data_IF_563773523129
#
_entry.id   IF_563773523129
#
_cell.length_a   1.000
_cell.length_b   1.000
_cell.length_c   1.000
_cell.angle_alpha   90.00
_cell.angle_beta   90.00
_cell.angle_gamma   90.00
#
_symmetry.space_group_name_H-M   'P 1'
#
loop_
_entity.id
_entity.type
_entity.pdbx_description
1 polymer ?
#
# COMPACT_ATOMS: atom_id res chain seq x y z
N UNK A 1 25.68 -20.57 -19.40
CA UNK A 1 24.32 -20.80 -19.02
C UNK A 1 23.69 -20.08 -20.34
N UNK A 2 22.80 -20.60 -21.35
CA UNK A 2 22.21 -20.34 -22.40
C UNK A 2 21.60 -18.59 -21.93
N UNK A 3 22.39 -17.80 -23.04
CA UNK A 3 22.01 -16.67 -23.57
C UNK A 3 20.73 -16.29 -23.34
N UNK A 4 19.57 -17.48 -23.62
CA UNK A 4 18.08 -17.32 -24.22
C UNK A 4 17.56 -17.58 -22.68
N UNK A 5 18.18 -17.83 -21.91
CA UNK A 5 17.70 -18.30 -20.31
C UNK A 5 17.69 -17.31 -19.30
N UNK A 6 18.88 -16.90 -19.74
CA UNK A 6 18.65 -15.51 -18.18
C UNK A 6 18.63 -14.23 -19.66
N UNK A 7 18.00 -14.29 -20.73
CA UNK A 7 17.27 -12.77 -21.20
C UNK A 7 15.96 -13.02 -20.73
N UNK A 8 14.98 -15.06 -20.61
CA UNK A 8 13.90 -14.57 -20.65
C UNK A 8 13.53 -14.71 -19.04
N UNK A 9 14.31 -14.54 -17.78
CA UNK A 9 14.10 -14.76 -16.66
C UNK A 9 14.16 -13.00 -16.47
N UNK A 10 15.01 -11.93 -17.07
CA UNK A 10 15.06 -10.42 -16.92
C UNK A 10 13.61 -9.86 -17.68
N UNK A 11 13.23 -10.65 -18.61
CA UNK A 11 11.83 -10.21 -19.26
C UNK A 11 10.98 -10.27 -18.54
N UNK A 12 10.91 -11.68 -17.39
CA UNK A 12 9.48 -11.98 -16.18
C UNK A 12 10.36 -11.40 -15.29
N UNK A 13 10.94 -10.80 -14.89
CA UNK A 13 11.15 -9.91 -13.48
C UNK A 13 10.81 -8.38 -14.50
N UNK A 14 10.92 -7.56 -15.34
CA UNK A 14 10.71 -6.65 -15.91
C UNK A 14 9.10 -6.49 -15.55
N UNK A 15 8.71 -7.67 -16.52
CA UNK A 15 6.98 -8.07 -16.17
C UNK A 15 6.40 -8.13 -14.94
N UNK A 16 7.26 -8.37 -13.85
CA UNK A 16 6.31 -8.68 -12.44
C UNK A 16 6.87 -7.09 -12.55
N UNK A 17 7.79 -6.19 -12.47
CA UNK A 17 7.99 -4.68 -12.06
C UNK A 17 7.05 -4.38 -12.70
N UNK A 18 6.21 -3.83 -13.94
CA UNK A 18 5.57 -3.29 -14.51
C UNK A 18 3.74 -3.83 -13.90
N UNK A 19 3.67 -4.91 -13.68
CA UNK A 19 2.59 -5.77 -12.93
C UNK A 19 2.78 -5.17 -11.48
N UNK A 20 3.87 -5.18 -10.71
CA UNK A 20 3.63 -4.00 -9.60
C UNK A 20 3.57 -2.46 -9.97
N UNK A 21 3.69 -2.03 -10.75
CA UNK A 21 3.46 -0.21 -10.99
C UNK A 21 2.06 -0.10 -11.47
N UNK A 22 1.48 -1.14 -12.39
CA UNK A 22 0.07 -0.98 -12.76
C UNK A 22 -0.97 -1.05 -11.32
N UNK A 23 -0.68 -2.34 -10.58
CA UNK A 23 -0.61 -2.19 -9.33
C UNK A 23 -1.07 -1.61 -7.89
N UNK A 24 0.01 -0.46 -8.14
CA UNK A 24 0.44 0.56 -7.82
C UNK A 24 -0.33 2.10 -8.11
N UNK A 25 -0.94 1.88 -9.16
CA UNK A 25 -1.55 2.85 -10.16
C UNK A 25 -3.36 2.65 -9.55
N UNK A 26 -3.17 1.11 -9.82
CA UNK A 26 -4.72 1.12 -9.53
C UNK A 26 -5.46 1.20 -8.02
N UNK A 27 -4.68 1.01 -7.40
CA UNK A 27 -4.67 1.35 -5.60
C UNK A 27 -4.92 2.58 -5.72
N UNK A 28 -4.96 3.59 -5.96
CA UNK A 28 -4.90 4.81 -6.40
C UNK A 28 -6.46 5.42 -7.67
N UNK A 29 -6.89 4.66 -7.74
CA UNK A 29 -7.97 4.78 -9.32
C UNK A 29 -9.27 5.65 -9.27
N UNK A 30 -9.43 5.93 -7.66
CA UNK A 30 -10.40 7.58 -7.35
C UNK A 30 -9.50 8.31 -7.24
N UNK A 31 -8.52 8.77 -7.33
CA UNK A 31 -8.07 10.35 -7.20
C UNK A 31 -7.80 11.07 -8.37
N UNK A 32 -7.64 12.25 -8.56
CA UNK A 32 -7.29 13.12 -9.67
C UNK A 32 -5.47 12.62 -9.98
N UNK A 33 -5.75 12.46 -11.06
CA UNK A 33 -4.40 12.41 -12.08
C UNK A 33 -3.58 13.53 -11.54
N UNK A 34 -3.95 14.38 -11.32
CA UNK A 34 -3.04 15.83 -10.57
C UNK A 34 -2.87 15.91 -9.37
N UNK A 35 -3.21 14.79 -8.71
CA UNK A 35 -2.67 15.10 -7.15
C UNK A 35 -1.57 14.59 -7.17
N UNK A 36 -0.68 15.31 -6.21
CA UNK A 36 0.80 15.35 -5.92
C UNK A 36 1.13 14.39 -5.19
N UNK A 37 0.32 13.30 -4.66
CA UNK A 37 0.62 11.89 -4.38
C UNK A 37 0.60 10.85 -5.12
N UNK A 38 0.14 10.83 -6.40
CA UNK A 38 0.31 10.79 -7.33
C UNK A 38 1.65 10.31 -8.21
N UNK A 39 2.38 11.83 -7.96
CA UNK A 39 3.48 11.79 -8.74
C UNK A 39 4.82 10.59 -8.76
N UNK A 40 5.18 10.09 -6.94
CA UNK A 40 5.62 8.83 -7.05
C UNK A 40 5.26 7.80 -8.31
N UNK A 41 3.96 7.58 -8.00
CA UNK A 41 3.64 6.53 -9.57
C UNK A 41 3.86 6.28 -10.62
N UNK A 42 3.61 7.26 -11.36
CA UNK A 42 3.94 8.05 -12.31
C UNK A 42 5.83 7.99 -12.64
N UNK A 43 6.73 8.02 -11.58
CA UNK A 43 7.71 7.68 -11.96
C UNK A 43 7.80 6.66 -11.98
N UNK A 44 7.49 5.63 -11.16
CA UNK A 44 7.81 4.06 -10.82
C UNK A 44 7.08 3.57 -12.08
N UNK A 45 6.00 4.23 -12.88
CA UNK A 45 5.63 3.76 -14.20
C UNK A 45 6.77 4.13 -15.61
N UNK A 46 7.43 5.08 -15.35
CA UNK A 46 8.81 6.08 -15.88
C UNK A 46 9.64 4.73 -16.09
N UNK A 47 10.16 4.66 -14.80
CA UNK A 47 11.00 3.36 -14.58
C UNK A 47 11.13 2.50 -14.92
N UNK A 48 9.45 1.19 -14.57
CA UNK A 48 9.61 0.00 -15.15
C UNK A 48 9.77 0.10 -16.58
N UNK A 49 9.20 1.09 -17.50
CA UNK A 49 9.29 1.37 -18.65
C UNK A 49 10.87 1.27 -18.70
N UNK A 50 11.61 2.24 -18.37
CA UNK A 50 13.41 2.17 -18.46
C UNK A 50 13.61 0.43 -17.97
N UNK A 51 12.97 0.18 -17.46
CA UNK A 51 14.08 -1.28 -17.27
C UNK A 51 12.95 -2.13 -18.53
N UNK A 52 12.27 -2.89 -18.69
CA UNK A 52 11.57 -3.33 -19.39
C UNK A 52 12.09 -2.75 -21.19
N UNK A 53 12.82 -1.44 -21.42
CA UNK A 53 13.35 -1.29 -22.51
C UNK A 53 15.11 -1.53 -22.03
N UNK A 54 15.38 -1.56 -21.55
CA UNK A 54 16.90 -2.35 -20.54
C UNK A 54 16.82 -3.55 -21.08
N UNK A 55 15.82 -4.20 -20.85
CA UNK A 55 15.95 -6.05 -20.90
C UNK A 55 15.67 -6.20 -22.21
N UNK A 56 15.09 -5.18 -23.09
CA UNK A 56 14.93 -5.60 -24.51
C UNK A 56 16.63 -6.06 -25.12
N UNK A 57 17.04 -4.82 -25.00
CA UNK A 57 18.69 -4.83 -25.47
C UNK A 57 19.33 -5.53 -24.56
N UNK A 58 19.06 -6.94 -23.85
CA UNK A 58 20.05 -7.72 -23.36
C UNK A 58 20.62 -8.75 -24.45
N UNK A 59 19.15 -9.06 -25.55
CA UNK A 59 19.85 -10.31 -26.51
C UNK A 59 21.49 -9.49 -27.33
N UNK A 60 21.29 -8.13 -27.48
CA UNK A 60 22.57 -7.26 -28.00
C UNK A 60 23.31 -7.08 -27.38
N UNK A 61 23.85 -7.89 -26.18
CA UNK A 61 24.94 -7.50 -25.41
C UNK A 61 25.73 -8.29 -25.64
N UNK A 62 27.26 -7.18 -25.83
CA UNK A 62 28.70 -7.86 -26.07
C UNK A 62 28.49 -7.51 -27.59
N UNK A 63 27.43 -7.37 -28.49
CA UNK A 63 28.01 -6.65 -29.67
C UNK A 63 28.60 -5.50 -29.97
N UNK A 64 29.30 -5.22 -31.22
CA UNK A 64 29.48 -3.81 -31.25
C UNK A 64 30.79 -3.47 -30.69
N UNK A 65 31.78 -4.70 -29.96
CA UNK A 65 32.89 -3.77 -28.68
C UNK A 65 31.78 -3.55 -27.23
N UNK A 66 31.19 -3.22 -26.52
CA UNK A 66 30.23 -3.48 -25.65
C UNK A 66 29.72 -2.33 -25.41
N UNK A 67 29.71 -1.67 -26.74
CA UNK A 67 28.47 -0.18 -26.98
C UNK A 67 27.21 -0.25 -26.30
N UNK A 68 26.78 -1.49 -26.68
CA UNK A 68 25.37 -1.72 -26.14
C UNK A 68 24.97 -2.43 -24.59
N UNK A 69 25.96 -3.02 -24.01
CA UNK A 69 26.06 -3.39 -22.64
C UNK A 69 26.60 -1.72 -22.27
N UNK A 70 27.12 -0.67 -22.05
CA UNK A 70 27.30 0.37 -21.61
C UNK A 70 26.05 1.59 -21.73
N UNK A 71 25.35 1.29 -22.82
CA UNK A 71 24.44 2.05 -23.55
C UNK A 71 22.66 1.49 -21.53
N UNK A 72 22.81 0.15 -21.94
CA UNK A 72 22.05 -0.80 -20.86
C UNK A 72 21.76 -0.34 -19.79
N UNK A 73 23.59 -0.58 -19.29
CA UNK A 73 23.92 0.16 -17.63
C UNK A 73 23.60 1.72 -17.27
N UNK A 74 23.44 2.63 -18.56
CA UNK A 74 23.36 4.31 -18.67
C UNK A 74 21.46 4.20 -18.21
N UNK A 75 21.24 3.06 -18.97
CA UNK A 75 19.14 3.13 -19.14
C UNK A 75 19.34 2.60 -17.83
N UNK A 76 19.54 1.84 -16.71
CA UNK A 76 19.35 0.89 -15.81
C UNK A 76 19.66 1.79 -14.51
N UNK A 77 20.83 2.70 -15.02
CA UNK A 77 21.21 3.88 -13.89
C UNK A 77 20.31 4.59 -13.85
N UNK A 78 19.56 5.16 -15.12
CA UNK A 78 18.91 6.21 -15.08
C UNK A 78 16.95 5.90 -14.43
N UNK A 79 16.68 4.22 -14.55
CA UNK A 79 15.76 3.72 -13.84
C UNK A 79 15.90 3.72 -12.16
N UNK A 80 17.70 3.31 -11.74
CA UNK A 80 17.84 3.43 -10.59
C UNK A 80 17.14 4.37 -9.72
N UNK A 81 17.74 5.59 -10.33
CA UNK A 81 17.97 6.86 -9.86
C UNK A 81 16.05 7.57 -10.19
N UNK A 82 15.52 7.03 -10.77
CA UNK A 82 13.52 7.56 -10.63
C UNK A 82 13.22 6.68 -9.82
N UNK A 83 13.68 5.47 -9.49
CA UNK A 83 13.23 4.22 -8.37
C UNK A 83 13.30 5.05 -7.17
N UNK A 84 14.24 5.59 -6.65
CA UNK A 84 14.85 5.81 -5.47
C UNK A 84 14.03 7.14 -5.65
N UNK A 85 13.64 8.49 -6.17
CA UNK A 85 13.44 9.59 -6.41
C UNK A 85 12.02 9.43 -5.85
N UNK A 86 11.43 8.04 -6.65
CA UNK A 86 9.88 7.89 -6.32
C UNK A 86 9.65 7.26 -4.98
N UNK A 87 10.35 6.44 -4.09
CA UNK A 87 10.64 6.01 -3.32
C UNK A 87 10.55 6.93 -1.73
N UNK A 88 11.43 8.50 -2.60
CA UNK A 88 11.36 9.10 -1.61
C UNK A 88 9.92 9.80 -1.37
N UNK A 89 9.20 10.03 -2.54
CA UNK A 89 7.82 10.41 -2.87
C UNK A 89 6.53 9.68 -2.27
N UNK A 90 6.82 8.11 -1.95
CA UNK A 90 5.73 7.31 -1.53
C UNK A 90 6.10 7.17 -0.05
N UNK A 91 7.06 7.41 0.51
CA UNK A 91 7.22 7.52 2.22
C UNK A 91 6.45 9.03 2.24
N UNK A 92 6.51 10.19 1.79
CA UNK A 92 6.31 11.39 1.29
C UNK A 92 4.42 11.37 1.46
N UNK A 93 4.21 10.72 0.29
CA UNK A 93 2.61 10.10 0.51
C UNK A 93 2.21 9.46 1.43
N UNK A 94 2.62 8.38 1.83
CA UNK A 94 2.16 7.34 2.97
C UNK A 94 2.14 8.40 3.58
N UNK A 95 3.00 9.48 4.37
CA UNK A 95 3.05 10.33 5.27
C UNK A 95 2.17 11.77 5.73
N UNK A 96 1.44 11.79 4.59
CA UNK A 96 0.53 12.48 4.18
C UNK A 96 -0.94 12.28 4.52
N UNK A 97 -0.92 10.90 3.83
CA UNK A 97 -2.22 9.96 3.20
C UNK A 97 -3.00 9.05 4.40
N UNK A 98 -1.77 8.35 5.08
CA UNK A 98 -1.85 7.45 5.87
C UNK A 98 -2.83 7.22 7.18
N UNK A 99 -3.45 6.31 7.63
CA UNK A 99 -4.10 5.98 8.45
C UNK A 99 -3.57 5.14 9.67
N UNK A 100 -3.00 5.64 10.18
CA UNK A 100 -2.20 4.79 11.72
C UNK A 100 -3.51 3.96 12.34
N UNK A 101 -3.21 2.51 11.68
CA UNK A 101 -4.07 1.56 12.62
C UNK A 101 -2.84 0.44 13.04
N UNK A 102 -3.84 -0.80 14.55
CA UNK A 102 -3.48 -1.95 14.43
C UNK A 102 -2.50 -2.71 13.53
N UNK A 103 -1.83 -2.83 12.96
CA UNK A 103 -0.92 -3.70 11.48
C UNK A 103 -0.88 -2.80 10.31
N UNK A 104 -1.13 -1.54 10.23
CA UNK A 104 -0.75 -0.53 9.69
C UNK A 104 -0.06 0.84 9.90
N UNK A 105 0.94 1.01 9.65
CA UNK A 105 1.91 1.82 10.20
C UNK A 105 3.47 1.74 9.45
N UNK A 106 4.39 2.51 9.40
CA UNK A 106 5.43 2.36 9.45
C UNK A 106 6.19 1.41 10.38
N UNK A 107 5.96 -0.04 10.14
CA UNK A 107 6.25 -1.24 11.42
C UNK A 107 6.86 -2.23 9.74
N UNK A 108 7.83 -3.04 10.36
CA UNK A 108 8.37 -4.10 9.51
C UNK A 108 7.03 -5.25 9.12
N UNK A 109 6.23 -4.88 10.46
CA UNK A 109 4.77 -5.95 10.04
C UNK A 109 3.90 -5.68 8.81
N UNK A 110 4.01 -4.16 8.43
CA UNK A 110 3.41 -3.44 7.43
C UNK A 110 3.67 -4.28 5.94
N UNK A 111 2.95 -4.81 5.22
CA UNK A 111 4.02 -5.03 3.77
C UNK A 111 3.90 -4.06 3.24
N UNK A 112 3.68 -2.77 3.29
CA UNK A 112 3.91 -1.36 2.06
C UNK A 112 5.01 -0.78 2.74
N UNK A 113 5.71 -0.89 3.99
CA UNK A 113 7.43 -0.88 4.66
C UNK A 113 8.10 -1.66 3.77
N UNK A 114 7.92 -2.84 4.05
CA UNK A 114 8.92 -4.09 3.54
C UNK A 114 9.13 -3.72 2.20
N UNK A 115 7.90 -3.25 1.44
CA UNK A 115 8.63 -3.28 -0.19
C UNK A 115 9.08 -1.92 -0.31
N UNK A 116 8.61 -1.27 0.60
CA UNK A 116 9.90 0.60 0.32
C UNK A 116 10.31 0.22 0.44
N UNK A 117 11.06 -0.47 1.59
CA UNK A 117 12.65 -0.71 2.35
C UNK A 117 13.43 -1.14 1.17
N UNK A 118 12.33 -2.38 0.96
CA UNK A 118 13.38 -3.59 -0.06
C UNK A 118 13.64 -2.64 -1.53
N UNK A 119 12.80 -1.88 -2.00
CA UNK A 119 12.23 -0.86 -3.15
C UNK A 119 13.83 -0.01 -3.24
N UNK A 120 14.01 0.94 -1.89
CA UNK A 120 14.56 1.29 -1.86
C UNK A 120 16.54 1.38 -1.44
N UNK A 121 16.58 0.03 -1.14
CA UNK A 121 17.61 -0.97 -0.51
C UNK A 121 17.77 -1.45 -2.28
N UNK A 122 17.38 -2.02 -3.26
CA UNK A 122 17.23 -2.65 -4.52
C UNK A 122 18.17 -1.45 -5.37
N UNK A 123 17.37 0.21 -5.37
CA UNK A 123 17.51 1.48 -5.98
C UNK A 123 19.09 1.46 -6.20
N UNK A 124 19.09 1.50 -4.24
CA UNK A 124 20.63 2.39 -4.10
C UNK A 124 21.93 1.00 -4.84
N UNK A 125 21.97 -0.13 -4.76
CA UNK A 125 22.48 -1.06 -4.94
C UNK A 125 22.37 -1.20 -6.37
N UNK A 126 21.68 -1.01 -6.91
CA UNK A 126 21.78 -0.63 -8.71
C UNK A 126 22.72 0.67 -9.15
N UNK A 127 22.34 1.53 -8.09
CA UNK A 127 23.19 2.52 -8.65
C UNK A 127 24.82 2.29 -8.37
N UNK A 128 24.86 2.25 -7.35
CA UNK A 128 26.58 1.23 -6.83
C UNK A 128 26.70 0.84 -7.95
N UNK A 129 25.92 -0.70 -8.23
CA UNK A 129 26.67 -1.38 -9.21
C UNK A 129 26.78 -0.70 -11.10
N UNK A 130 25.69 -0.05 -11.25
CA UNK A 130 26.21 0.53 -12.67
C UNK A 130 26.94 1.80 -12.67
N UNK A 131 27.22 2.39 -11.25
CA UNK A 131 28.50 3.30 -11.10
C UNK A 131 29.61 2.65 -11.41
N UNK A 132 29.69 1.23 -10.59
CA UNK A 132 31.32 0.47 -10.86
C UNK A 132 31.10 0.10 -12.18
N UNK A 133 30.26 -0.31 -13.07
CA UNK A 133 30.32 -1.12 -14.11
C UNK A 133 30.57 0.27 -15.32
N UNK A 134 29.71 1.49 -14.93
CA UNK A 134 30.53 2.71 -16.15
C UNK A 134 31.94 2.91 -15.25
N UNK A 135 32.40 2.67 -14.34
CA UNK A 135 34.01 3.03 -14.70
C UNK A 135 34.82 2.41 -14.72
N UNK A 136 34.51 1.03 -14.32
CA UNK A 136 35.52 -0.19 -14.62
C UNK A 136 34.79 -1.37 -15.45
N UNK A 137 34.40 -1.30 -16.81
CA UNK A 137 33.29 -2.02 -17.60
C UNK A 137 33.57 -3.93 -17.57
N UNK A 138 34.92 -3.70 -17.00
CA UNK A 138 35.68 -5.51 -17.31
C UNK A 138 35.58 -5.90 -16.11
N UNK A 139 34.38 -5.21 -14.86
CA UNK A 139 33.67 -6.24 -13.84
C UNK A 139 31.96 -6.61 -14.12
N UNK A 140 32.07 -6.55 -15.79
CA UNK A 140 30.90 -6.88 -15.97
C UNK A 140 30.28 -8.11 -16.09
N UNK A 141 29.64 -8.93 -15.43
CA UNK A 141 29.41 -10.35 -15.82
C UNK A 141 29.89 -11.07 -14.20
N UNK A 142 30.61 -10.50 -13.50
CA UNK A 142 31.57 -11.01 -12.54
C UNK A 142 31.09 -10.20 -10.99
N UNK A 143 30.47 -9.39 -10.91
CA UNK A 143 30.11 -8.60 -10.45
C UNK A 143 28.56 -9.54 -9.52
N UNK A 144 28.44 -9.92 -8.23
CA UNK A 144 27.06 -10.19 -7.79
C UNK A 144 26.13 -8.93 -7.34
N UNK A 145 26.31 -8.00 -7.04
CA UNK A 145 25.94 -6.83 -6.92
C UNK A 145 24.18 -6.86 -7.26
N UNK A 146 24.66 -7.00 -8.48
CA UNK A 146 23.53 -7.26 -9.51
C UNK A 146 22.21 -8.15 -9.16
N UNK A 147 22.61 -9.11 -8.88
CA UNK A 147 22.15 -10.22 -8.61
C UNK A 147 21.16 -9.94 -7.38
N UNK A 148 21.90 -9.86 -6.05
CA UNK A 148 21.31 -9.34 -5.12
C UNK A 148 20.43 -7.95 -5.45
N UNK A 149 20.43 -7.36 -6.06
CA UNK A 149 19.41 -6.07 -6.29
C UNK A 149 18.58 -6.74 -7.04
N UNK A 150 18.20 -7.59 -7.87
CA UNK A 150 17.62 -8.41 -8.62
C UNK A 150 16.17 -9.32 -7.31
N UNK A 151 17.33 -9.73 -6.24
CA UNK A 151 16.48 -10.54 -5.62
C UNK A 151 15.82 -9.91 -4.10
N UNK A 152 16.58 -8.73 -4.19
CA UNK A 152 15.66 -7.37 -2.68
C UNK A 152 14.81 -7.29 -3.70
N UNK A 153 15.02 -7.03 -4.82
CA UNK A 153 13.84 -6.14 -5.63
C UNK A 153 12.28 -7.36 -5.86
N UNK A 154 12.70 -8.07 -6.11
CA UNK A 154 11.98 -9.19 -6.67
C UNK A 154 10.84 -9.43 -5.16
N UNK A 155 11.71 -9.73 -4.20
CA UNK A 155 11.04 -9.52 -3.24
C UNK A 155 9.89 -8.48 -2.26
N UNK A 156 10.56 -7.26 -2.80
CA UNK A 156 9.87 -5.77 -2.56
C UNK A 156 8.77 -6.02 -3.43
N UNK A 157 8.75 -5.99 -4.51
CA UNK A 157 8.00 -6.42 -5.28
C UNK A 157 6.42 -7.58 -5.03
N UNK A 158 7.02 -8.59 -4.68
CA UNK A 158 6.02 -9.39 -3.80
C UNK A 158 5.40 -9.30 -2.68
N UNK A 159 5.90 -8.30 -1.55
CA UNK A 159 5.11 -8.16 -1.06
C UNK A 159 4.22 -6.57 -1.25
N UNK A 160 4.80 -5.75 -2.03
CA UNK A 160 3.66 -5.04 -2.70
C UNK A 160 2.71 -5.24 -3.02
N UNK A 161 2.77 -6.37 -4.46
CA UNK A 161 1.33 -7.22 -4.34
C UNK A 161 0.28 -7.21 -3.44
N UNK A 162 0.84 -8.26 -2.64
CA UNK A 162 0.62 -8.80 -1.29
C UNK A 162 -0.21 -7.27 -0.66
N UNK A 163 0.27 -6.28 -0.42
CA UNK A 163 -0.22 -5.03 -0.02
C UNK A 163 -1.43 -4.69 -0.50
N UNK A 164 -1.40 -4.41 -2.05
CA UNK A 164 -2.58 -4.24 -3.11
C UNK A 164 -3.56 -4.87 -2.95
N UNK A 165 -3.23 -6.16 -3.14
CA UNK A 165 -4.15 -7.08 -2.74
C UNK A 165 -5.14 -7.24 -1.53
N UNK A 166 -4.27 -6.91 0.25
CA UNK A 166 -4.53 -6.69 1.09
C UNK A 166 -5.74 -5.03 0.95
N UNK A 167 -5.19 -4.40 0.10
CA UNK A 167 -5.83 -3.26 0.99
C UNK A 167 -7.14 -2.79 -0.28
N UNK A 168 -7.35 -4.09 -1.60
CA UNK A 168 -8.37 -4.17 -1.92
C UNK A 168 -9.72 -5.12 -1.48
N UNK A 169 -9.24 -5.66 -0.40
CA UNK A 169 -9.72 -6.75 0.65
C UNK A 169 -9.98 -8.30 0.10
N UNK A 170 -8.92 -8.21 -0.98
CA UNK A 170 -8.82 -9.74 -2.01
C UNK A 170 -8.43 -10.49 -0.53
N UNK A 171 -7.48 -10.26 0.53
CA UNK A 171 -6.99 -11.05 1.59
C UNK A 171 -7.31 -11.22 3.05
N UNK A 172 -8.58 -10.60 3.05
CA UNK A 172 -8.81 -9.65 4.49
C UNK A 172 -8.73 -10.97 5.59
N UNK A 173 -8.73 -12.54 5.23
CA UNK A 173 -7.94 -12.97 6.53
C UNK A 173 -6.59 -13.71 6.66
N UNK A 174 -6.10 -12.83 5.83
CA UNK A 174 -4.71 -12.89 6.41
C UNK A 174 -3.73 -12.02 7.39
N UNK A 175 -2.69 -12.48 7.75
CA UNK A 175 -2.25 -12.35 9.60
C UNK A 175 -2.04 -10.72 9.20
N UNK A 176 -1.27 -10.53 7.97
CA UNK A 176 -0.94 -9.19 7.32
C UNK A 176 -1.72 -7.86 7.01
N UNK A 177 -2.65 -8.24 6.89
CA UNK A 177 -3.86 -7.44 6.36
C UNK A 177 -4.14 -6.17 7.51
N UNK A 178 -3.57 -6.28 8.33
CA UNK A 178 -3.86 -4.96 9.44
C UNK A 178 -5.55 -5.02 9.88
N UNK A 179 -6.38 -5.62 9.51
CA UNK A 179 -8.11 -6.17 9.85
C UNK A 179 -8.02 -6.82 10.66
N UNK A 180 -7.32 -7.56 11.75
CA UNK A 180 -7.32 -8.51 12.61
C UNK A 180 -8.54 -8.08 13.73
N UNK A 181 -9.65 -8.85 13.23
CA UNK A 181 -11.13 -8.42 14.49
C UNK A 181 -12.00 -7.83 13.58
N UNK A 182 -11.84 -7.17 12.45
CA UNK A 182 -12.68 -6.27 11.93
C UNK A 182 -13.43 -7.26 10.94
N UNK A 183 -14.59 -7.62 10.75
CA UNK A 183 -15.24 -8.40 10.14
C UNK A 183 -15.35 -7.18 8.73
N UNK A 184 -15.72 -7.95 7.54
CA UNK A 184 -16.06 -7.12 6.84
C UNK A 184 -17.47 -6.35 7.19
N UNK A 185 -17.95 -4.96 6.94
CA UNK A 185 -18.88 -4.75 7.46
C UNK A 185 -18.88 -3.72 8.87
N UNK A 186 -18.12 -4.06 10.17
CA UNK A 186 -17.94 -3.54 10.10
C UNK A 186 -17.10 -2.14 11.20
N UNK A 187 -16.78 -1.94 9.93
CA UNK A 187 -15.94 -0.67 10.01
C UNK A 187 -16.61 0.03 9.15
N UNK A 188 -17.38 1.62 9.39
CA UNK A 188 -17.44 2.29 8.15
C UNK A 188 -16.05 2.99 8.41
N UNK A 189 -15.01 2.59 7.67
CA UNK A 189 -13.94 3.45 6.90
C UNK A 189 -14.95 4.91 6.22
N UNK A 190 -15.35 5.95 7.13
CA UNK A 190 -15.55 7.18 6.71
C UNK A 190 -14.15 7.49 5.45
N UNK A 191 -14.51 7.28 4.66
CA UNK A 191 -13.20 7.80 3.66
C UNK A 191 -13.69 9.50 2.90
N UNK A 192 -13.33 10.25 3.88
CA UNK A 192 -13.29 11.56 3.76
C UNK A 192 -12.42 11.56 2.15
N UNK A 193 -13.53 11.60 1.31
CA UNK A 193 -12.72 11.81 -0.24
C UNK A 193 -11.80 13.24 -0.28
N UNK A 194 -11.53 13.88 0.82
CA UNK A 194 -10.87 14.76 1.25
C UNK A 194 -10.05 14.42 2.14
N UNK A 195 -8.71 15.17 1.57
CA UNK A 195 -7.49 14.62 2.50
C UNK A 195 -7.47 15.35 3.69
N UNK A 196 -7.00 14.78 5.12
CA UNK A 196 -7.45 14.68 6.31
C UNK A 196 -6.89 16.02 6.73
N UNK A 197 -8.02 16.73 6.77
CA UNK A 197 -7.72 18.36 7.39
C UNK A 197 -6.98 18.15 8.47
N UNK A 198 -5.13 18.32 8.56
CA UNK A 198 -4.22 18.71 9.42
C UNK A 198 -5.06 19.07 10.53
N UNK A 199 -4.45 18.14 11.70
CA UNK A 199 -5.49 18.28 13.34
C UNK A 199 -6.38 17.52 13.63
N UNK A 200 -7.04 17.25 12.86
CA UNK A 200 -8.25 15.96 13.07
C UNK A 200 -7.71 14.40 13.07
N UNK A 201 -7.68 13.89 14.29
CA UNK A 201 -6.99 12.49 14.46
C UNK A 201 -8.14 11.58 13.63
N UNK A 202 -7.51 10.65 12.53
CA UNK A 202 -8.24 9.62 12.43
C UNK A 202 -8.59 8.80 13.35
N UNK A 203 -10.16 8.84 13.42
CA UNK A 203 -10.72 7.79 14.13
C UNK A 203 -9.52 6.46 14.61
N UNK A 204 -9.37 7.12 15.61
CA UNK A 204 -8.54 5.83 16.13
C UNK A 204 -9.55 4.34 16.92
N UNK A 205 -9.46 3.25 16.06
CA UNK A 205 -9.77 2.14 16.46
C UNK A 205 -9.66 1.19 17.78
N UNK A 206 -9.28 2.06 18.33
CA UNK A 206 -9.86 2.23 20.26
C UNK A 206 -10.98 2.05 20.85
N UNK A 207 -12.04 3.46 19.62
CA UNK A 207 -13.57 3.49 20.56
C UNK A 207 -13.87 2.57 19.79
N UNK A 208 -13.92 1.58 19.20
CA UNK A 208 -14.62 0.76 18.63
C UNK A 208 -14.77 -0.85 19.73
N UNK A 209 -13.95 -0.42 21.00
CA UNK A 209 -13.95 -1.67 22.20
C UNK A 209 -13.95 -1.03 23.46
N UNK A 210 -14.51 0.80 23.37
CA UNK A 210 -15.17 1.54 24.42
C UNK A 210 -16.70 1.27 23.98
N UNK A 211 -17.28 1.55 23.07
CA UNK A 211 -18.44 1.46 22.67
C UNK A 211 -19.43 -0.38 22.97
N UNK A 212 -18.69 -1.30 22.69
CA UNK A 212 -19.02 -2.31 23.48
C UNK A 212 -19.33 -2.45 24.40
N UNK A 213 -18.10 -1.85 25.28
CA UNK A 213 -18.63 -1.71 27.39
C UNK A 213 -19.47 -0.96 27.42
N UNK A 214 -19.49 0.29 26.76
CA UNK A 214 -20.71 0.88 27.50
C UNK A 214 -21.93 0.48 27.17
N UNK A 215 -22.47 -0.55 25.98
CA UNK A 215 -23.89 -1.25 25.82
C UNK A 215 -23.67 -2.00 26.60
N UNK A 216 -23.24 -3.11 27.23
CA UNK A 216 -22.63 -3.56 28.79
C UNK A 216 -23.25 -3.40 29.99
N UNK A 217 -23.07 -2.12 29.35
CA UNK A 217 -23.09 -1.34 31.56
C UNK A 217 -24.39 -0.60 31.39
N UNK A 218 -25.45 -0.72 30.22
CA UNK A 218 -26.44 0.07 30.60
C UNK A 218 -27.71 -0.86 31.26
N UNK A 219 -27.69 -0.82 32.70
CA UNK A 219 -28.32 -1.86 33.76
C UNK A 219 -29.43 -1.77 32.96
N UNK A 220 -29.69 -3.01 32.95
CA UNK A 220 -31.22 -4.01 32.31
C UNK A 220 -32.63 -2.81 32.71
N UNK A 221 -32.98 -1.95 32.30
CA UNK A 221 -34.26 -1.49 32.94
C UNK A 221 -34.78 -2.66 33.36
N UNK A 222 -35.17 -2.45 34.99
CA UNK A 222 -36.25 -3.36 35.61
C UNK A 222 -37.21 -2.95 35.02
N UNK A 223 -38.31 -4.41 34.37
CA UNK A 223 -39.51 -4.89 34.59
C UNK A 223 -40.06 -3.47 35.03
N UNK A 224 -40.61 -2.30 34.94
CA UNK A 224 -41.75 -1.65 35.68
C UNK A 224 -43.10 -2.49 35.91
N UNK A 225 -43.26 -3.06 36.84
CA UNK A 225 -44.97 -4.01 36.76
C UNK A 225 -45.58 -2.47 37.04
N UNK A 226 -47.16 -2.62 36.07
CA UNK A 226 -48.22 -1.33 36.34
C UNK A 226 -48.64 -2.09 37.83
N UNK A 227 -48.63 -0.55 38.13
CA UNK A 227 -49.79 -0.49 39.62
C UNK A 227 -51.28 -1.38 39.23
N UNK A 228 -51.29 -2.42 40.10
CA UNK A 228 -52.79 -2.90 40.13
C UNK A 228 -53.48 -1.71 40.32
N UNK A 229 -54.30 -0.81 39.22
CA UNK A 229 -55.44 -0.13 40.23
C UNK A 229 -56.55 -0.51 40.44
N UNK A 230 -56.71 -0.76 41.95
CA UNK A 230 -57.93 -1.09 42.71
C UNK A 230 -59.26 -0.49 42.18
N UNK A 231 -59.99 -0.75 41.55
CA UNK A 231 -61.50 -0.66 41.17
C UNK A 231 -61.99 -0.16 42.04
N UNK A 232 -62.51 0.72 42.77
CA UNK A 232 -63.43 1.54 44.14
C UNK A 232 -63.98 3.08 43.69
N UNK A 233 -64.95 3.08 42.30
CA UNK A 233 -66.72 3.50 42.90
C UNK A 233 -66.44 4.31 43.55
N UNK A 234 -67.96 5.12 43.39
CA UNK A 234 -68.60 6.43 43.97
C UNK A 234 -68.04 8.06 43.55
N UNK A 235 -68.81 8.76 43.09
CA UNK A 235 -70.33 9.11 42.84
C UNK A 235 -70.65 10.39 42.24
N UNK A 236 -71.71 10.91 42.04
CA UNK A 236 -72.35 12.32 41.85
C UNK A 236 -71.64 13.40 42.16
N UNK A 237 -71.45 14.56 40.97
CA UNK A 237 -72.23 15.58 40.89
C UNK A 237 -71.69 16.36 39.72
N UNK A 238 -72.16 16.29 38.57
CA UNK A 238 -72.72 18.26 37.68
C UNK A 238 -73.54 17.82 36.85
N UNK A 239 -74.96 17.81 37.27
CA UNK A 239 -76.53 18.33 36.11
C UNK A 239 -76.68 19.68 36.99
N UNK A 240 -76.45 20.14 36.63
CA UNK A 240 -76.97 22.06 36.80
C UNK A 240 -75.77 23.08 36.33
N UNK A 241 -75.76 23.74 35.34
CA UNK A 241 -76.81 24.84 35.11
C UNK A 241 -76.07 25.08 33.38
N UNK A 242 -77.40 24.40 32.50
CA UNK A 242 -77.50 25.26 31.02
C UNK A 242 -79.20 25.51 30.59
N UNK A 243 -79.56 26.38 30.78
CA UNK A 243 -81.56 26.42 30.60
C UNK A 243 -81.83 26.11 31.51
#
# INVERSE_FOLDING_TARGET
>A
IGVPLVNRFYIGLAAVHILSAFLYWWSWAGRSWLDIIMIPEYLNHVEAGLYLWSAIWYSREDTLGGYYTLAIHKIEMTAATVELIASFGWIMSWYMTYVRTLGRGFTLDDPDTVAWLATTISSIIYMIYNIQINVQPEQYGTNLLYTYGDIVYFVGACYYIFATLRDENWFWFLPLSGQYGVAPGRVQVESTKSLPTYGKPTILITDLCKRCRIKNNIPKKKHYEPPQNNIFKIDNELHRTAL
#
